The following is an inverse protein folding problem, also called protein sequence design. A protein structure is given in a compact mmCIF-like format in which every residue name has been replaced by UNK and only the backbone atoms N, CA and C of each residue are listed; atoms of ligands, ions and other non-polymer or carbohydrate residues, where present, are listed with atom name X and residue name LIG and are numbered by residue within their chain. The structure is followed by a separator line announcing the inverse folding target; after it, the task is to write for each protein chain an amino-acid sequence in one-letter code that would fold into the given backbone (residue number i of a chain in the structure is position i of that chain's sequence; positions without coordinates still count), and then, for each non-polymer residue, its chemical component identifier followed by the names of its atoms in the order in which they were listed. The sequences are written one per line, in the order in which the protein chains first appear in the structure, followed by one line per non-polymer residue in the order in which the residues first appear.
data_IF_887598312805
#
_entry.id   IF_887598312805
#
_cell.length_a   1.000
_cell.length_b   1.000
_cell.length_c   1.000
_cell.angle_alpha   90.00
_cell.angle_beta   90.00
_cell.angle_gamma   90.00
#
_symmetry.space_group_name_H-M   'P 1'
#
loop_
_entity.id
_entity.type
_entity.pdbx_description
1 polymer ?
#
# COMPACT_ATOMS: atom_id res chain seq x y z
N UNK A 1 15.40 -11.09 30.56
CA UNK A 1 16.03 -11.30 29.49
C UNK A 1 17.01 -9.83 28.85
N UNK A 2 18.48 -9.79 28.53
CA UNK A 2 19.25 -8.78 28.49
C UNK A 2 18.95 -7.99 26.97
N UNK A 3 19.21 -6.90 27.15
CA UNK A 3 18.87 -5.92 26.02
C UNK A 3 19.46 -6.55 24.86
N UNK A 4 20.42 -6.79 24.74
CA UNK A 4 20.68 -7.46 23.19
C UNK A 4 20.21 -8.52 22.92
N UNK A 5 19.56 -9.80 23.97
CA UNK A 5 18.55 -10.71 23.52
C UNK A 5 17.16 -10.18 23.01
N UNK A 6 16.34 -9.01 23.69
CA UNK A 6 15.27 -8.24 23.09
C UNK A 6 15.70 -8.08 21.81
N UNK A 7 16.97 -7.05 21.25
CA UNK A 7 16.59 -6.82 20.42
C UNK A 7 16.79 -7.94 18.71
N UNK A 8 17.66 -8.75 19.36
CA UNK A 8 17.58 -9.94 18.53
C UNK A 8 16.15 -10.36 18.01
N UNK A 9 15.37 -10.31 18.69
CA UNK A 9 14.02 -10.92 18.63
C UNK A 9 13.65 -10.10 18.01
N UNK A 10 13.43 -8.35 18.29
CA UNK A 10 12.87 -7.87 17.03
C UNK A 10 12.87 -8.14 15.93
N UNK A 11 14.43 -8.37 15.60
CA UNK A 11 14.95 -8.16 14.26
C UNK A 11 14.34 -9.45 13.61
N UNK A 12 14.72 -10.74 14.10
CA UNK A 12 13.76 -11.69 13.83
C UNK A 12 12.11 -11.67 13.42
N UNK A 13 11.82 -10.58 14.51
CA UNK A 13 10.05 -10.68 14.44
C UNK A 13 10.09 -9.66 12.96
N UNK A 14 10.71 -8.52 12.76
CA UNK A 14 10.41 -7.85 11.36
C UNK A 14 11.03 -8.80 10.44
N UNK A 15 11.93 -10.02 10.24
CA UNK A 15 12.48 -10.48 9.17
C UNK A 15 11.51 -11.65 8.52
N UNK A 16 11.06 -12.36 9.94
CA UNK A 16 10.15 -13.76 9.49
C UNK A 16 8.87 -12.87 8.79
N UNK A 17 8.32 -11.67 9.34
CA UNK A 17 7.40 -11.44 8.89
C UNK A 17 5.71 -11.97 9.08
N UNK A 18 4.34 -10.85 8.54
CA UNK A 18 3.33 -11.34 8.81
C UNK A 18 2.65 -12.73 8.00
N UNK A 19 3.54 -13.74 7.44
CA UNK A 19 3.40 -15.03 7.04
C UNK A 19 4.04 -16.10 7.94
N UNK A 20 4.92 -15.63 8.23
CA UNK A 20 5.11 -16.70 9.64
C UNK A 20 5.56 -16.36 10.91
N UNK A 21 4.56 -14.90 11.58
CA UNK A 21 4.68 -14.74 12.63
C UNK A 21 3.56 -13.79 12.69
N UNK A 22 1.86 -13.88 13.20
CA UNK A 22 0.63 -13.26 13.17
C UNK A 22 1.42 -11.74 13.93
N UNK A 23 1.98 -11.61 14.94
CA UNK A 23 2.58 -10.56 15.84
C UNK A 23 3.23 -9.57 14.49
N UNK A 24 3.79 -10.03 13.43
CA UNK A 24 4.70 -9.41 12.62
C UNK A 24 3.32 -8.57 11.67
N UNK A 25 4.10 -7.03 11.47
CA UNK A 25 3.86 -6.42 10.34
C UNK A 25 5.04 -6.52 9.05
N UNK A 26 3.79 -6.24 8.04
CA UNK A 26 5.11 -6.01 6.62
C UNK A 26 5.91 -4.86 6.67
N UNK A 27 6.55 -4.91 5.49
CA UNK A 27 7.00 -3.70 5.05
C UNK A 27 6.16 -2.66 4.35
N UNK A 28 5.40 -3.55 3.59
CA UNK A 28 4.28 -2.47 3.11
C UNK A 28 2.93 -1.85 3.63
N UNK A 29 3.03 -2.87 5.09
CA UNK A 29 2.13 -1.92 5.66
C UNK A 29 2.89 -0.66 6.45
N UNK A 30 4.24 -0.73 6.64
CA UNK A 30 4.95 0.13 7.30
C UNK A 30 4.97 1.36 6.26
N UNK A 31 4.75 1.10 4.91
CA UNK A 31 4.65 2.18 4.02
C UNK A 31 3.63 2.62 3.97
N UNK A 32 2.15 2.08 3.87
CA UNK A 32 0.84 2.90 4.30
C UNK A 32 0.64 3.57 5.46
N UNK A 33 1.40 2.92 6.46
CA UNK A 33 1.16 3.96 8.01
C UNK A 33 1.98 4.83 7.38
N UNK A 34 3.16 5.05 7.11
CA UNK A 34 3.96 6.16 6.80
C UNK A 34 3.01 7.36 5.44
N UNK A 35 2.34 7.12 4.48
CA UNK A 35 2.17 7.32 3.91
C UNK A 35 0.70 8.24 4.22
N UNK A 36 -0.12 7.23 5.08
CA UNK A 36 -1.31 7.37 5.97
C UNK A 36 -0.81 8.94 6.71
N UNK A 37 0.26 8.97 7.60
CA UNK A 37 0.90 9.86 8.17
C UNK A 37 1.19 11.20 7.54
N UNK A 38 1.60 11.32 6.34
CA UNK A 38 2.02 12.01 5.74
C UNK A 38 0.99 13.22 5.06
N UNK A 39 -0.35 12.18 4.76
CA UNK A 39 -1.60 12.56 4.10
C UNK A 39 -2.15 13.43 5.06
N UNK A 40 -2.56 12.94 6.36
CA UNK A 40 -3.69 13.22 7.49
C UNK A 40 -2.64 14.72 7.92
N UNK A 41 -1.07 14.79 7.90
CA UNK A 41 0.00 16.00 8.23
C UNK A 41 -0.40 17.18 7.29
N UNK A 42 -0.77 16.69 6.09
CA UNK A 42 -0.92 17.59 4.67
C UNK A 42 -2.62 18.21 4.81
N UNK A 43 -3.39 17.36 5.36
CA UNK A 43 -4.60 17.69 5.07
C UNK A 43 -5.30 18.81 6.24
N UNK A 44 -4.45 18.10 7.44
CA UNK A 44 -5.15 18.73 9.38
C UNK A 44 -4.94 20.26 9.53
N UNK A 45 -5.35 20.89 10.16
CA UNK A 45 -5.47 21.92 10.79
C UNK A 45 -4.38 22.31 11.65
N UNK A 46 -3.04 21.11 11.77
CA UNK A 46 -1.92 21.13 12.71
C UNK A 46 -0.95 21.37 11.43
N UNK A 47 -0.99 21.41 9.91
CA UNK A 47 0.23 21.15 9.31
C UNK A 47 1.12 22.50 8.91
N UNK A 48 0.94 23.36 9.94
CA UNK A 48 1.22 25.07 9.91
C UNK A 48 2.53 25.04 11.35
N UNK A 49 1.71 23.59 12.33
CA UNK A 49 3.14 23.49 13.11
C UNK A 49 4.70 23.17 12.67
N UNK A 50 5.42 23.80 13.38
CA UNK A 50 6.95 23.95 13.13
C UNK A 50 7.43 22.20 13.06
N UNK A 51 7.10 21.55 13.81
CA UNK A 51 7.36 20.11 13.45
C UNK A 51 6.69 19.43 12.54
N UNK A 52 5.68 19.78 12.34
CA UNK A 52 4.39 18.82 11.39
C UNK A 52 4.67 19.05 9.78
N UNK A 53 5.44 20.53 9.71
CA UNK A 53 6.04 21.67 8.37
C UNK A 53 7.28 21.01 8.07
N UNK A 54 8.25 20.62 9.29
CA UNK A 54 9.40 20.12 8.81
C UNK A 54 9.69 18.20 8.20
N UNK A 55 8.46 17.60 9.56
CA UNK A 55 8.23 16.56 8.87
C UNK A 55 7.90 16.38 7.52
N UNK A 56 7.02 17.12 7.29
CA UNK A 56 6.57 17.04 5.72
C UNK A 56 7.65 17.74 4.63
N UNK A 57 8.36 18.42 5.04
CA UNK A 57 9.27 18.67 4.35
C UNK A 57 10.51 17.32 3.93
N UNK A 58 10.44 16.89 4.86
CA UNK A 58 11.28 15.69 4.95
C UNK A 58 10.84 14.97 4.47
N UNK A 59 9.66 14.21 4.59
CA UNK A 59 9.06 13.20 4.43
C UNK A 59 8.52 13.00 2.94
N UNK A 60 8.24 13.98 2.07
CA UNK A 60 7.75 14.44 0.90
C UNK A 60 8.37 13.66 -0.21
N UNK A 61 9.85 13.87 -0.57
CA UNK A 61 10.62 13.37 -1.53
C UNK A 61 10.56 11.54 -1.46
N UNK A 62 9.84 10.91 -0.53
CA UNK A 62 9.92 9.43 -0.44
C UNK A 62 8.55 9.29 -0.11
N UNK A 63 7.41 9.99 0.20
CA UNK A 63 5.75 9.93 0.09
C UNK A 63 5.71 9.71 -1.44
N UNK A 64 6.07 10.87 -2.34
CA UNK A 64 5.86 11.42 -3.42
C UNK A 64 6.48 10.27 -4.39
N UNK A 65 7.28 9.66 -4.27
CA UNK A 65 8.25 8.58 -4.81
C UNK A 65 7.42 7.20 -4.49
N UNK A 66 6.58 6.75 -3.55
CA UNK A 66 6.55 6.18 -3.33
C UNK A 66 4.78 5.61 -3.64
N UNK A 67 4.19 6.78 -3.88
CA UNK A 67 3.08 7.29 -4.54
C UNK A 67 3.55 7.19 -6.04
N UNK A 68 4.10 7.59 -6.78
CA UNK A 68 4.39 7.54 -8.28
C UNK A 68 4.73 5.79 -8.54
N UNK A 69 5.40 5.39 -7.71
CA UNK A 69 5.93 3.66 -7.91
C UNK A 69 4.94 2.73 -7.60
N UNK A 70 3.79 2.93 -6.90
CA UNK A 70 3.18 2.39 -6.30
C UNK A 70 1.38 1.52 -7.78
N UNK A 71 1.04 1.02 -7.83
CA UNK A 71 -0.19 0.62 -8.92
C UNK A 71 -1.02 1.92 -8.37
N UNK A 72 -1.13 2.38 -9.93
CA UNK A 72 -2.08 3.63 -9.90
C UNK A 72 -3.71 2.83 -11.26
N UNK A 73 -4.66 3.57 -10.91
CA UNK A 73 -5.76 3.03 -11.92
C UNK A 73 -5.28 3.23 -13.52
N UNK A 74 -4.39 4.07 -13.49
CA UNK A 74 -4.45 4.13 -15.16
C UNK A 74 -3.26 3.57 -15.42
N UNK A 75 -2.74 2.90 -14.36
CA UNK A 75 -1.77 1.58 -15.12
C UNK A 75 -3.25 0.33 -15.68
N UNK A 76 -4.67 0.04 -15.28
CA UNK A 76 -5.07 -0.61 -16.13
C UNK A 76 -6.79 -0.34 -16.93
N UNK A 77 -6.26 -0.55 -17.97
CA UNK A 77 -7.21 -0.96 -19.12
C UNK A 77 -8.64 -1.52 -18.63
N UNK A 78 -9.77 -0.57 -18.97
CA UNK A 78 -10.86 -1.56 -18.21
C UNK A 78 -11.76 -2.30 -19.59
N UNK A 79 -12.26 -3.73 -19.23
CA UNK A 79 -12.33 -3.86 -20.08
C UNK A 79 -14.43 -3.87 -20.26
N UNK A 80 -14.54 -4.96 -18.78
CA UNK A 80 -15.51 -5.13 -18.90
C UNK A 80 -16.33 -4.95 -17.38
N UNK A 81 -17.39 -4.28 -16.59
CA UNK A 81 -18.33 -4.57 -15.57
C UNK A 81 -18.67 -5.85 -15.64
N UNK A 82 -18.47 -6.65 -14.62
CA UNK A 82 -19.06 -7.87 -14.19
C UNK A 82 -19.76 -8.11 -13.13
N UNK A 83 -19.87 -7.19 -12.12
CA UNK A 83 -20.63 -7.01 -10.85
C UNK A 83 -21.35 -5.69 -10.15
N UNK A 84 -21.80 -5.21 -9.61
CA UNK A 84 -22.52 -4.14 -8.72
C UNK A 84 -22.93 -4.57 -7.31
N UNK A 85 -22.63 -3.64 -6.33
CA UNK A 85 -22.86 -4.25 -5.08
C UNK A 85 -22.73 -2.92 -4.16
N UNK A 86 -23.47 -3.21 -3.15
CA UNK A 86 -23.35 -1.89 -2.06
C UNK A 86 -22.25 -1.20 -1.81
N UNK A 87 -20.95 -1.73 -2.15
CA UNK A 87 -19.91 -1.43 -1.84
C UNK A 87 -18.71 -1.01 -2.79
N UNK A 88 -19.65 -1.30 -4.11
CA UNK A 88 -18.80 -0.38 -5.32
C UNK A 88 -18.85 -1.59 -6.58
N UNK A 89 -18.24 -0.97 -7.67
CA UNK A 89 -18.29 -1.84 -8.74
C UNK A 89 -16.85 -2.84 -8.92
N UNK A 90 -17.86 -4.10 -9.70
CA UNK A 90 -16.14 -5.34 -9.84
C UNK A 90 -15.92 -5.00 -11.67
N UNK A 91 -14.86 -5.05 -12.42
CA UNK A 91 -14.78 -5.11 -13.37
C UNK A 91 -13.22 -5.78 -13.19
N UNK A 92 -13.47 -6.46 -14.93
CA UNK A 92 -12.15 -6.86 -15.43
C UNK A 92 -11.40 -5.98 -15.86
N UNK A 93 -9.78 -5.87 -15.64
CA UNK A 93 -9.12 -5.22 -16.12
C UNK A 93 -7.62 -5.86 -16.75
N UNK A 94 -7.25 -4.91 -18.02
CA UNK A 94 -6.45 -5.07 -18.39
C UNK A 94 -4.46 -4.67 -17.82
N UNK A 95 -4.17 -5.14 -17.46
CA UNK A 95 -2.90 -4.30 -17.02
C UNK A 95 -1.66 -3.58 -18.07
N UNK A 96 -1.56 -2.27 -17.94
CA UNK A 96 -0.88 -1.53 -19.29
C UNK A 96 0.42 -2.02 -18.98
N UNK A 97 1.60 -2.11 -18.70
CA UNK A 97 3.10 -2.37 -18.15
C UNK A 97 3.84 -3.64 -18.14
N UNK A 98 2.87 -4.84 -18.06
CA UNK A 98 3.70 -5.87 -18.41
C UNK A 98 2.87 -6.37 -19.53
N UNK A 99 4.24 -7.01 -20.56
CA UNK A 99 3.52 -7.79 -22.12
C UNK A 99 3.45 -9.27 -21.27
N UNK A 100 2.95 -9.69 -20.60
CA UNK A 100 2.72 -10.80 -19.91
C UNK A 100 0.99 -10.76 -20.20
N UNK A 101 0.02 -11.00 -20.35
CA UNK A 101 -1.42 -11.22 -20.73
C UNK A 101 -2.24 -11.34 -19.54
N UNK A 102 -2.01 -10.74 -18.48
CA UNK A 102 -2.68 -11.19 -17.30
C UNK A 102 -3.68 -10.63 -17.09
N UNK A 103 -5.22 -10.85 -16.87
CA UNK A 103 -6.19 -10.49 -16.59
C UNK A 103 -6.63 -10.29 -14.79
N UNK A 104 -7.00 -8.96 -14.46
CA UNK A 104 -6.96 -8.34 -12.84
C UNK A 104 -8.72 -8.39 -12.92
N UNK A 105 -9.29 -8.93 -11.52
CA UNK A 105 -10.42 -8.60 -11.32
C UNK A 105 -10.40 -6.79 -10.54
N UNK A 106 -10.51 -6.00 -10.23
CA UNK A 106 -10.28 -4.53 -9.67
C UNK A 106 -11.61 -4.38 -8.71
N UNK A 107 -11.62 -4.44 -7.65
CA UNK A 107 -12.72 -3.54 -7.09
C UNK A 107 -12.25 -1.75 -7.17
N UNK A 108 -13.22 -0.98 -7.40
CA UNK A 108 -12.86 0.11 -7.17
C UNK A 108 -12.90 1.04 -6.12
N UNK A 109 -13.06 0.19 -4.69
CA UNK A 109 -12.85 0.75 -3.38
C UNK A 109 -11.70 0.33 -2.99
N UNK A 110 -10.99 -0.38 -3.48
CA UNK A 110 -9.10 0.41 -2.87
C UNK A 110 -8.82 -1.21 -2.94
N UNK A 111 -10.30 -2.80 -2.62
CA UNK A 111 -9.22 -3.75 -2.28
C UNK A 111 -8.82 -4.36 -3.73
N UNK A 112 -7.43 -4.94 -3.37
CA UNK A 112 -6.70 -5.41 -4.88
C UNK A 112 -6.78 -7.23 -4.52
N UNK A 113 -7.66 -8.28 -4.73
CA UNK A 113 -7.60 -9.29 -4.78
C UNK A 113 -8.00 -10.08 -5.74
N UNK A 114 -7.13 -10.83 -6.67
CA UNK A 114 -6.85 -12.34 -7.26
C UNK A 114 -6.44 -12.48 -8.44
N UNK A 115 -4.95 -12.78 -8.96
CA UNK A 115 -4.65 -13.34 -10.09
C UNK A 115 -5.00 -14.79 -10.06
N UNK A 116 -6.08 -15.50 -10.53
CA UNK A 116 -6.22 -16.29 -11.30
C UNK A 116 -7.77 -16.33 -12.58
N UNK A 117 -7.43 -15.96 -13.44
CA UNK A 117 -8.51 -16.78 -14.51
C UNK A 117 -7.47 -17.47 -15.54
N UNK A 118 -6.74 -18.28 -15.37
CA UNK A 118 -6.27 -19.31 -16.10
C UNK A 118 -7.01 -20.56 -16.36
N UNK A 119 -7.86 -20.28 -17.40
CA UNK A 119 -8.39 -21.71 -17.71
C UNK A 119 -7.30 -22.64 -18.65
#
# INVERSE_FOLDING_TARGET
MSAEVRLRTLDQLVLAGPRHNDDAMSVESLLDVLVCLFDECSSSAIRREKNVSEFREWARPFADKMKQMRLHRDDFEMLKVIGRGAFGEVSVKKQLFLKMTRNYLIMHTGFLFFSNFDK
#
